data_IF_342596831961
#
_entry.id   IF_342596831961
#
_cell.length_a   1.000
_cell.length_b   1.000
_cell.length_c   1.000
_cell.angle_alpha   90.00
_cell.angle_beta   90.00
_cell.angle_gamma   90.00
#
_symmetry.space_group_name_H-M   'P 1'
#
loop_
_entity.id
_entity.type
_entity.pdbx_description
1 polymer ?
#
# COMPACT_ATOMS: atom_id res chain seq x y z
N UNK A 1 -22.23 16.39 25.75
CA UNK A 1 -20.66 16.48 26.14
C UNK A 1 -20.03 16.43 24.86
N UNK A 2 -18.76 17.08 25.74
CA UNK A 2 -17.96 17.49 23.94
C UNK A 2 -17.05 16.63 23.66
N UNK A 3 -17.59 15.42 22.42
CA UNK A 3 -16.95 14.75 22.03
C UNK A 3 -15.36 14.87 21.84
N UNK A 4 -14.87 15.85 21.61
CA UNK A 4 -13.33 15.72 21.30
C UNK A 4 -12.53 16.14 22.51
N UNK A 5 -12.94 16.15 23.56
CA UNK A 5 -12.43 16.23 24.74
C UNK A 5 -11.85 14.94 25.32
N UNK A 6 -13.24 14.35 25.05
CA UNK A 6 -13.06 12.86 25.43
C UNK A 6 -12.11 11.95 24.16
N UNK A 7 -12.15 12.13 22.77
CA UNK A 7 -11.05 11.44 22.33
C UNK A 7 -10.53 11.84 22.18
N UNK A 8 -9.71 13.12 22.88
CA UNK A 8 -8.75 13.44 23.74
C UNK A 8 -7.86 13.07 24.54
N UNK A 9 -8.49 12.78 25.46
CA UNK A 9 -7.86 11.82 26.53
C UNK A 9 -7.56 10.10 26.14
N UNK A 10 -8.01 9.66 25.36
CA UNK A 10 -8.05 8.72 24.69
C UNK A 10 -7.01 8.46 23.74
N UNK A 11 -6.52 10.05 23.50
CA UNK A 11 -5.54 9.90 22.81
C UNK A 11 -3.73 9.61 23.33
N UNK A 12 -3.91 10.30 24.43
CA UNK A 12 -3.09 10.75 25.80
C UNK A 12 -2.80 9.20 26.62
N UNK A 13 -3.88 8.17 26.81
CA UNK A 13 -3.94 7.51 27.11
C UNK A 13 -2.81 6.19 26.35
N UNK A 14 -3.12 6.37 25.01
CA UNK A 14 -2.57 5.28 23.84
C UNK A 14 -1.27 5.44 23.56
N UNK A 15 -0.45 7.11 23.79
CA UNK A 15 0.43 7.27 23.70
C UNK A 15 1.61 6.47 24.89
N UNK A 16 0.86 6.63 26.04
CA UNK A 16 1.77 6.36 27.26
C UNK A 16 1.60 4.60 27.35
N UNK A 17 1.10 3.84 26.53
CA UNK A 17 1.00 2.51 26.54
C UNK A 17 2.51 1.91 26.62
N UNK A 18 2.45 0.85 27.56
CA UNK A 18 3.87 0.13 28.12
C UNK A 18 4.49 -0.48 27.08
N UNK A 19 6.05 -0.93 27.39
CA UNK A 19 6.46 -2.14 26.36
C UNK A 19 6.03 -3.15 26.48
N UNK A 20 5.60 -3.67 27.64
CA UNK A 20 5.17 -5.13 28.53
C UNK A 20 4.03 -5.28 27.08
N UNK A 21 3.09 -4.90 26.31
CA UNK A 21 2.12 -5.47 25.83
C UNK A 21 2.57 -5.56 24.41
N UNK A 22 3.72 -5.04 24.19
CA UNK A 22 4.09 -5.11 22.72
C UNK A 22 4.63 -6.20 21.99
N UNK A 23 4.99 -7.17 22.91
CA UNK A 23 5.26 -8.93 22.21
C UNK A 23 3.62 -9.67 22.38
N UNK A 24 2.53 -9.56 23.06
CA UNK A 24 1.73 -10.50 22.70
C UNK A 24 0.79 -9.16 21.35
N UNK A 25 1.11 -7.86 20.87
CA UNK A 25 0.52 -7.04 20.03
C UNK A 25 1.28 -7.48 18.57
N UNK A 26 2.23 -7.59 19.05
CA UNK A 26 3.06 -8.14 17.66
C UNK A 26 2.87 -9.73 17.25
N UNK A 27 2.90 -11.06 18.30
CA UNK A 27 2.71 -11.89 17.96
C UNK A 27 0.79 -11.99 17.51
N UNK A 28 0.51 -11.28 17.61
CA UNK A 28 -1.01 -11.46 17.14
C UNK A 28 -1.06 -10.79 15.98
N UNK A 29 -0.57 -9.83 15.70
CA UNK A 29 -0.39 -9.25 14.08
C UNK A 29 0.65 -10.08 13.13
N UNK A 30 1.35 -10.55 13.43
CA UNK A 30 2.40 -11.45 13.01
C UNK A 30 1.48 -13.04 12.62
N UNK A 31 0.72 -13.65 13.21
CA UNK A 31 -0.33 -14.52 13.23
C UNK A 31 -1.41 -13.95 12.38
N UNK A 32 -1.82 -12.73 11.99
CA UNK A 32 -2.72 -12.18 11.20
C UNK A 32 -2.43 -11.94 9.84
N UNK A 33 -0.66 -11.28 9.82
CA UNK A 33 -0.35 -10.97 8.93
C UNK A 33 0.01 -13.01 7.65
N UNK A 34 0.25 -13.70 8.77
CA UNK A 34 0.74 -15.10 8.23
C UNK A 34 -0.28 -15.89 7.66
N UNK A 35 -1.84 -15.89 8.71
CA UNK A 35 -2.95 -16.72 8.38
C UNK A 35 -4.25 -16.02 7.68
N UNK A 36 -4.16 -14.36 7.45
CA UNK A 36 -5.10 -13.78 6.60
C UNK A 36 -4.89 -12.84 5.57
N UNK A 37 -3.42 -12.42 5.47
CA UNK A 37 -3.00 -10.91 5.00
C UNK A 37 -2.43 -11.62 4.01
N UNK A 38 -1.61 -12.46 4.25
CA UNK A 38 -0.77 -13.16 3.66
C UNK A 38 -1.17 -13.47 2.11
N UNK A 39 -2.08 -14.89 2.60
CA UNK A 39 -2.83 -15.50 1.54
C UNK A 39 -3.75 -14.96 0.68
N UNK A 40 -4.32 -14.08 1.17
CA UNK A 40 -4.84 -12.85 0.36
C UNK A 40 -4.24 -11.90 -0.23
N UNK A 41 -3.28 -11.18 0.11
CA UNK A 41 -2.25 -10.35 -0.84
C UNK A 41 -1.87 -11.59 -2.16
N UNK A 42 -1.27 -12.54 -1.80
CA UNK A 42 -0.62 -13.83 -2.71
C UNK A 42 -2.29 -13.63 -3.88
N UNK A 43 -3.48 -13.86 -3.27
CA UNK A 43 -4.68 -14.68 -4.22
C UNK A 43 -5.09 -12.77 -5.29
N UNK A 44 -4.68 -11.66 -4.49
CA UNK A 44 -5.08 -11.03 -5.24
C UNK A 44 -4.02 -10.46 -6.42
N UNK A 45 -2.37 -10.60 -5.60
CA UNK A 45 -1.15 -10.16 -7.03
C UNK A 45 -1.74 -11.62 -7.53
N UNK A 46 -1.97 -12.74 -7.80
CA UNK A 46 -2.30 -13.47 -8.61
C UNK A 46 -3.14 -13.08 -9.86
N UNK A 47 -4.30 -12.38 -9.21
CA UNK A 47 -5.93 -12.06 -9.68
C UNK A 47 -4.93 -10.74 -10.64
N UNK A 48 -4.50 -9.44 -10.35
CA UNK A 48 -3.74 -8.82 -10.82
C UNK A 48 -3.09 -9.00 -11.49
N UNK A 49 -1.73 -9.70 -11.30
CA UNK A 49 -0.82 -10.48 -12.29
C UNK A 49 -1.77 -11.10 -13.64
N UNK A 50 -2.70 -12.22 -13.44
CA UNK A 50 -3.32 -12.77 -14.43
C UNK A 50 -4.24 -11.80 -15.46
N UNK A 51 -4.75 -10.72 -14.81
CA UNK A 51 -5.57 -9.20 -15.34
C UNK A 51 -3.94 -8.46 -16.30
N UNK A 52 -3.26 -8.27 -15.63
CA UNK A 52 -2.37 -7.40 -16.31
C UNK A 52 -1.34 -8.15 -17.84
N UNK A 53 -1.70 -9.64 -17.80
CA UNK A 53 -0.83 -10.34 -18.25
C UNK A 53 -2.15 -10.03 -20.26
N UNK A 54 -3.44 -9.37 -20.12
CA UNK A 54 -4.19 -9.49 -20.70
C UNK A 54 -4.43 -8.12 -21.52
N UNK A 55 -3.98 -7.14 -20.65
CA UNK A 55 -4.11 -5.75 -20.64
C UNK A 55 -2.80 -4.80 -20.65
N UNK A 56 -2.66 -3.70 -21.22
CA UNK A 56 -1.52 -3.01 -20.94
C UNK A 56 -1.84 -2.19 -19.38
N UNK A 57 -2.82 -1.76 -19.33
CA UNK A 57 -2.37 -0.95 -17.76
C UNK A 57 -4.73 -1.38 -17.31
N UNK A 58 -4.58 -1.21 -15.88
CA UNK A 58 -5.97 -2.05 -15.27
C UNK A 58 -7.06 -1.92 -15.81
N UNK A 59 -7.14 -0.76 -16.40
CA UNK A 59 -8.19 -0.35 -16.76
C UNK A 59 -8.81 -0.66 -18.30
N UNK A 60 -7.20 -1.27 -19.25
CA UNK A 60 -7.46 -1.18 -20.50
C UNK A 60 -6.20 -1.50 -21.22
N UNK A 61 -6.51 -0.95 -22.83
CA UNK A 61 -5.38 -1.06 -23.50
C UNK A 61 -4.77 0.43 -23.49
N UNK A 62 -5.84 1.64 -22.59
CA UNK A 62 -5.32 3.27 -22.50
C UNK A 62 -5.50 3.22 -20.99
N UNK A 63 -4.46 4.38 -20.70
CA UNK A 63 -3.63 4.90 -19.13
C UNK A 63 -5.27 5.87 -18.72
N UNK A 64 -5.95 5.50 -17.59
CA UNK A 64 -6.74 6.19 -17.36
C UNK A 64 -7.28 6.53 -15.40
N UNK A 65 -8.19 7.16 -15.04
CA UNK A 65 -8.29 7.97 -13.40
C UNK A 65 -7.73 6.70 -13.12
N UNK A 66 -8.46 5.20 -13.32
CA UNK A 66 -8.42 4.14 -11.95
C UNK A 66 -6.64 3.74 -12.18
N UNK A 67 -6.29 3.70 -13.11
CA UNK A 67 -4.41 3.33 -12.48
C UNK A 67 -4.10 4.51 -12.03
N UNK A 68 -4.37 5.64 -11.93
CA UNK A 68 -4.47 6.70 -11.41
C UNK A 68 -4.28 6.13 -9.72
N UNK A 69 -5.31 6.03 -9.46
CA UNK A 69 -6.26 5.78 -8.29
C UNK A 69 -5.12 4.36 -7.35
N UNK A 70 -5.28 3.58 -8.16
CA UNK A 70 -4.53 2.23 -7.83
C UNK A 70 -3.22 2.04 -7.62
N UNK A 71 -2.19 3.09 -8.78
CA UNK A 71 -1.34 3.34 -8.60
C UNK A 71 0.00 2.62 -7.54
N UNK A 72 -0.55 4.17 -6.37
CA UNK A 72 0.36 3.97 -5.33
C UNK A 72 -0.23 2.87 -4.68
N UNK A 73 -1.32 2.60 -4.33
CA UNK A 73 -2.04 0.98 -3.93
C UNK A 73 -0.99 -0.01 -4.18
N UNK A 74 -0.54 -0.21 -5.30
CA UNK A 74 0.31 -1.41 -6.18
C UNK A 74 1.41 -0.82 -6.12
N UNK A 75 1.82 0.10 -5.86
CA UNK A 75 3.31 0.04 -5.64
C UNK A 75 3.92 -0.33 -3.79
N UNK A 76 2.60 0.52 -2.91
CA UNK A 76 3.30 0.06 -1.69
C UNK A 76 3.13 -1.42 -1.26
N UNK A 77 1.82 -2.69 -2.43
CA UNK A 77 1.74 -3.61 -2.20
C UNK A 77 2.84 -4.07 -2.57
N UNK A 78 3.32 -3.80 -3.66
CA UNK A 78 4.87 -4.47 -4.29
C UNK A 78 6.00 -4.74 -3.45
N UNK A 79 5.66 -3.08 -2.33
CA UNK A 79 7.04 -3.15 -1.65
C UNK A 79 6.98 -3.85 -0.20
N UNK A 80 5.83 -3.88 0.44
CA UNK A 80 5.20 -4.45 1.75
C UNK A 80 4.83 -5.98 1.82
N UNK A 81 4.15 -6.33 1.03
CA UNK A 81 4.18 -7.84 0.34
C UNK A 81 5.04 -9.10 0.65
N UNK A 82 6.46 -8.59 0.55
CA UNK A 82 7.52 -9.68 0.55
C UNK A 82 7.74 -10.66 -0.64
N UNK A 83 6.67 -9.85 -2.04
CA UNK A 83 6.91 -10.70 -3.06
C UNK A 83 8.30 -10.07 -4.00
N UNK A 84 8.85 -11.00 -4.67
CA UNK A 84 9.68 -10.67 -5.20
C UNK A 84 9.26 -10.30 -6.55
N UNK A 85 10.26 -9.16 -6.95
CA UNK A 85 9.52 -8.86 -8.73
C UNK A 85 9.75 -9.35 -9.49
N UNK A 86 10.24 -10.73 -9.89
CA UNK A 86 9.71 -11.49 -10.80
C UNK A 86 9.13 -12.77 -10.44
N UNK A 87 8.24 -12.83 -9.37
CA UNK A 87 7.34 -13.77 -9.48
C UNK A 87 6.13 -13.02 -9.79
N UNK A 88 5.99 -11.67 -9.91
CA UNK A 88 5.00 -10.98 -10.62
C UNK A 88 5.46 -9.39 -11.88
N UNK A 89 5.86 -10.51 -12.83
CA UNK A 89 6.50 -9.66 -13.63
C UNK A 89 5.73 -8.46 -14.57
N UNK A 90 4.13 -8.80 -14.94
CA UNK A 90 3.36 -7.63 -15.38
C UNK A 90 2.96 -6.96 -14.46
N UNK A 91 3.50 -6.91 -13.16
CA UNK A 91 3.00 -5.26 -12.09
C UNK A 91 4.42 -4.76 -12.18
N UNK A 92 5.35 -5.14 -12.02
CA UNK A 92 6.20 -5.04 -12.01
C UNK A 92 6.49 -3.75 -13.45
N UNK A 93 6.16 -4.25 -14.71
CA UNK A 93 6.15 -3.70 -16.08
C UNK A 93 5.40 -2.94 -15.58
N UNK A 94 4.23 -2.89 -15.13
CA UNK A 94 2.74 -1.98 -15.34
C UNK A 94 3.71 -0.83 -14.26
N UNK A 95 4.05 -1.05 -13.12
CA UNK A 95 4.60 0.26 -11.89
C UNK A 95 5.70 1.14 -12.58
N UNK A 96 6.55 0.07 -13.33
CA UNK A 96 7.98 0.52 -14.41
C UNK A 96 7.48 1.94 -14.64
N UNK A 97 6.21 1.55 -16.36
CA UNK A 97 5.75 1.95 -16.97
C UNK A 97 5.14 3.55 -16.48
N UNK A 98 4.47 3.54 -14.72
CA UNK A 98 3.88 4.06 -14.59
C UNK A 98 4.92 5.01 -14.22
N UNK A 99 6.07 4.88 -13.59
CA UNK A 99 6.98 6.00 -12.75
C UNK A 99 7.68 6.52 -13.80
N UNK A 100 7.46 5.88 -15.82
CA UNK A 100 8.45 6.66 -16.49
C UNK A 100 7.59 7.96 -17.40
N UNK A 101 6.38 7.43 -16.63
CA UNK A 101 5.16 9.33 -17.09
C UNK A 101 6.23 10.26 -16.43
N UNK A 102 6.27 11.35 -17.24
CA UNK A 102 6.38 12.49 -17.01
C UNK A 102 5.19 13.32 -15.98
N UNK A 103 3.79 12.69 -15.99
CA UNK A 103 3.06 13.35 -15.29
C UNK A 103 2.83 12.95 -13.76
N UNK A 104 3.39 11.21 -13.69
CA UNK A 104 3.81 10.61 -12.31
C UNK A 104 5.07 11.47 -11.85
N UNK A 105 6.34 11.50 -12.68
CA UNK A 105 7.57 12.17 -11.93
C UNK A 105 7.26 13.48 -11.21
N UNK A 106 6.33 14.57 -12.29
CA UNK A 106 5.98 16.05 -11.48
C UNK A 106 5.03 15.90 -10.42
N UNK A 107 4.32 14.69 -10.12
CA UNK A 107 3.29 14.71 -9.19
C UNK A 107 4.62 14.25 -8.00
N UNK A 108 5.38 13.66 -8.06
CA UNK A 108 6.39 12.94 -7.35
C UNK A 108 7.06 13.86 -6.66
N UNK A 109 7.54 14.56 -7.62
CA UNK A 109 8.08 16.30 -6.86
C UNK A 109 7.38 17.17 -5.88
N UNK A 110 6.29 17.14 -6.02
CA UNK A 110 5.05 18.00 -5.43
C UNK A 110 4.79 17.06 -4.38
N UNK A 111 4.27 15.75 -4.39
CA UNK A 111 4.76 14.83 -2.81
C UNK A 111 5.80 15.05 -2.41
N UNK A 112 7.22 14.98 -2.85
CA UNK A 112 8.34 15.27 -1.67
C UNK A 112 8.11 16.54 -1.25
N UNK A 113 8.00 17.63 -1.90
CA UNK A 113 7.69 19.17 -1.04
C UNK A 113 7.38 18.93 -0.04
N UNK A 114 5.79 18.09 -0.52
CA UNK A 114 5.02 18.29 0.97
C UNK A 114 5.27 17.46 1.99
N UNK A 115 6.11 16.60 1.86
CA UNK A 115 6.46 15.98 2.84
C UNK A 115 7.78 16.14 3.74
N UNK A 116 8.23 17.26 3.32
CA UNK A 116 9.33 18.19 4.15
C UNK A 116 9.08 19.47 5.01
N UNK A 117 7.83 19.43 5.03
CA UNK A 117 6.99 20.27 5.75
C UNK A 117 6.10 19.77 6.45
N UNK A 118 6.37 18.86 8.10
CA UNK A 118 5.61 18.90 9.28
C UNK A 118 6.75 18.69 10.19
#
# INVERSE_FOLDING_TARGET
MPILVTKYIFLLLQKQAPWIIKPVVNGICSKMDGLFIGPNIRTHLNFIEGELTKRKWLAGEQFSGADIQASFALEMLLKRSGVKEEEVPNLTRYITAMRERSAYKRAMEKVGKTSMTS
#
